data_IF_425362044453
#
_entry.id   IF_425362044453
#
_cell.length_a   1.000
_cell.length_b   1.000
_cell.length_c   1.000
_cell.angle_alpha   90.00
_cell.angle_beta   90.00
_cell.angle_gamma   90.00
#
_symmetry.space_group_name_H-M   'P 1'
#
loop_
_entity.id
_entity.type
_entity.pdbx_description
1 polymer ?
#
# COMPACT_ATOMS: atom_id res chain seq x y z
N UNK A 1 14.94 8.75 -3.12
CA UNK A 1 14.33 7.53 -3.66
C UNK A 1 13.67 6.80 -4.58
N UNK A 2 13.98 6.71 -5.88
CA UNK A 2 13.13 6.72 -6.66
C UNK A 2 12.02 5.35 -6.66
N UNK A 3 10.34 5.49 -7.05
CA UNK A 3 9.82 4.63 -7.10
C UNK A 3 10.10 3.41 -8.10
N UNK A 4 9.97 2.15 -7.32
CA UNK A 4 9.97 0.80 -8.02
C UNK A 4 9.11 0.94 -9.83
N UNK A 5 9.95 0.69 -10.88
CA UNK A 5 9.40 0.89 -11.98
C UNK A 5 8.51 -0.02 -12.37
N UNK A 6 8.16 -1.38 -11.47
CA UNK A 6 6.84 -2.20 -11.28
C UNK A 6 6.74 -2.67 -10.07
N UNK A 7 5.79 -1.94 -9.00
CA UNK A 7 5.41 -2.37 -7.77
C UNK A 7 5.08 -3.82 -7.56
N UNK A 8 5.73 -4.48 -6.48
CA UNK A 8 4.46 -5.73 -6.04
C UNK A 8 3.58 -5.31 -5.12
N UNK A 9 2.82 -4.99 -5.44
CA UNK A 9 1.33 -4.67 -5.26
C UNK A 9 0.75 -5.57 -3.50
N UNK A 10 0.62 -6.73 -4.26
CA UNK A 10 0.67 -7.96 -2.95
C UNK A 10 2.04 -7.54 -1.87
N UNK A 11 3.00 -7.68 -2.12
CA UNK A 11 4.18 -7.12 -1.05
C UNK A 11 3.73 -5.72 -0.56
N UNK A 12 3.39 -4.83 -1.06
CA UNK A 12 3.16 -3.40 -0.61
C UNK A 12 2.06 -3.30 0.73
N UNK A 13 1.25 -4.46 0.18
CA UNK A 13 0.05 -4.29 0.97
C UNK A 13 0.26 -5.08 2.18
N UNK A 14 0.89 -5.90 1.96
CA UNK A 14 1.39 -7.29 3.03
C UNK A 14 2.25 -6.88 4.08
N UNK A 15 3.09 -6.27 3.76
CA UNK A 15 3.82 -4.87 4.48
C UNK A 15 3.13 -3.77 5.35
N UNK A 16 2.34 -3.47 4.73
CA UNK A 16 1.43 -2.44 5.81
C UNK A 16 1.00 -3.30 6.02
N UNK A 17 -0.17 -4.10 6.06
CA UNK A 17 -0.74 -5.22 7.03
C UNK A 17 0.61 -5.77 8.30
N UNK A 18 1.81 -5.73 7.93
CA UNK A 18 2.63 -6.34 9.30
C UNK A 18 3.03 -5.38 10.28
N UNK A 19 2.97 -4.21 9.24
CA UNK A 19 3.07 -2.94 10.29
C UNK A 19 2.23 -2.31 10.81
N UNK A 20 1.17 -3.38 10.90
CA UNK A 20 -0.34 -3.37 11.80
C UNK A 20 -1.29 -2.97 11.57
N UNK A 21 -1.33 -2.16 10.11
CA UNK A 21 -2.39 -1.84 9.55
C UNK A 21 -3.45 -2.40 9.19
N UNK A 22 -4.77 -1.99 8.88
CA UNK A 22 -5.81 -2.67 8.30
C UNK A 22 -6.40 -2.62 6.96
N UNK A 23 -6.36 -3.46 5.66
CA UNK A 23 -6.99 -3.23 4.84
C UNK A 23 -8.03 -1.88 4.12
N UNK A 24 -8.94 -1.86 5.78
CA UNK A 24 -9.85 -0.99 5.76
C UNK A 24 -8.78 0.64 6.32
N UNK A 25 -7.99 0.72 6.88
CA UNK A 25 -7.67 1.69 7.06
C UNK A 25 -6.36 2.33 5.87
N UNK A 26 -6.36 0.74 5.37
CA UNK A 26 -5.22 1.52 4.00
C UNK A 26 -6.57 2.32 2.88
N UNK A 27 -7.87 1.45 2.83
CA UNK A 27 -8.87 2.15 1.63
C UNK A 27 -8.82 3.16 2.38
N UNK A 28 -9.35 3.98 3.84
CA UNK A 28 -9.86 5.06 4.51
C UNK A 28 -8.68 6.15 3.64
N UNK A 29 -7.06 5.24 4.00
CA UNK A 29 -6.02 6.46 3.56
C UNK A 29 -6.37 6.78 2.13
N UNK A 30 -6.52 5.88 1.45
CA UNK A 30 -6.03 6.18 -0.18
C UNK A 30 -7.75 6.77 -0.68
N UNK A 31 -8.77 6.14 0.07
CA UNK A 31 -10.07 7.12 -0.35
C UNK A 31 -10.62 6.22 -1.38
N UNK A 32 -10.45 4.85 -1.23
CA UNK A 32 -11.54 3.59 -2.15
C UNK A 32 -11.84 2.90 -0.84
N UNK A 33 -12.67 1.76 -1.30
CA UNK A 33 -13.19 0.64 -0.91
C UNK A 33 -12.40 -0.37 -0.43
N UNK A 34 -12.42 -1.07 0.57
CA UNK A 34 -11.64 -2.42 1.43
C UNK A 34 -11.12 -3.40 -0.08
N UNK A 35 -12.70 -3.31 -0.81
CA UNK A 35 -12.80 -4.53 -1.47
C UNK A 35 -12.03 -4.12 -2.71
N UNK A 36 -11.97 -2.78 -2.81
CA UNK A 36 -10.57 -2.41 -3.73
C UNK A 36 -9.54 -3.06 -3.78
N UNK A 37 -8.54 -2.47 -2.12
CA UNK A 37 -7.47 -2.89 -1.91
C UNK A 37 -7.49 -4.02 -1.45
N UNK A 38 -8.24 -5.02 -1.41
CA UNK A 38 -8.28 -6.54 -1.73
C UNK A 38 -8.22 -7.23 -2.76
N UNK A 39 -8.54 -6.38 -3.61
CA UNK A 39 -8.59 -7.16 -5.39
C UNK A 39 -6.97 -6.46 -6.01
N UNK A 40 -6.59 -5.45 -5.39
CA UNK A 40 -5.19 -5.04 -5.52
C UNK A 40 -4.50 -5.88 -5.10
N UNK A 41 -4.02 -6.73 -3.96
CA UNK A 41 -3.36 -7.28 -3.56
C UNK A 41 -3.52 -8.80 -4.20
N UNK A 42 -4.87 -9.23 -4.78
CA UNK A 42 -4.89 -10.87 -5.20
C UNK A 42 -4.70 -10.51 -7.41
N UNK A 43 -5.79 -9.36 -7.93
CA UNK A 43 -5.88 -9.78 -8.73
C UNK A 43 -5.71 -8.74 -9.91
N UNK A 44 -5.11 -7.39 -9.53
CA UNK A 44 -5.61 -6.13 -9.84
C UNK A 44 -4.48 -5.05 -9.53
N UNK A 45 -4.25 -4.31 -10.36
CA UNK A 45 -3.40 -3.21 -9.69
C UNK A 45 -4.21 -1.90 -9.71
N UNK A 46 -3.75 -1.23 -8.62
CA UNK A 46 -3.86 0.27 -8.56
C UNK A 46 -3.62 1.26 -9.86
N UNK A 47 -4.53 1.87 -10.23
CA UNK A 47 -4.72 2.89 -11.24
C UNK A 47 -3.51 4.36 -10.38
N UNK A 48 -2.81 4.69 -11.42
CA UNK A 48 -1.56 5.69 -11.31
C UNK A 48 -1.69 6.41 -9.71
N UNK A 49 -2.79 7.54 -9.60
CA UNK A 49 -3.09 7.70 -8.53
C UNK A 49 -3.21 7.60 -7.59
N UNK A 50 -4.04 6.14 -7.28
CA UNK A 50 -4.36 5.20 -6.10
C UNK A 50 -2.85 4.72 -5.91
N UNK A 51 -1.83 4.27 -7.05
CA UNK A 51 -0.71 3.39 -6.93
C UNK A 51 0.28 4.32 -6.36
N UNK A 52 0.53 5.96 -6.25
CA UNK A 52 1.52 6.35 -5.74
C UNK A 52 0.77 6.85 -4.51
N UNK A 53 -0.09 7.10 -4.60
CA UNK A 53 -0.81 7.35 -3.01
C UNK A 53 -0.42 5.61 -2.10
N UNK A 54 -0.32 4.78 -2.29
CA UNK A 54 -0.26 3.40 -1.67
C UNK A 54 1.32 3.55 -1.75
N UNK A 55 2.04 3.70 -2.53
CA UNK A 55 3.37 3.77 -2.23
C UNK A 55 4.05 4.98 -1.48
N UNK A 56 3.74 5.90 -1.60
CA UNK A 56 3.52 7.11 -0.15
C UNK A 56 3.11 6.59 1.29
N UNK A 57 2.22 5.78 1.45
CA UNK A 57 1.85 5.19 2.50
C UNK A 57 2.95 4.34 2.89
N UNK A 58 2.97 3.70 2.13
CA UNK A 58 4.30 2.31 2.66
C UNK A 58 5.48 2.87 2.91
N UNK A 59 5.96 3.61 1.77
CA UNK A 59 7.49 4.76 2.20
C UNK A 59 6.97 4.88 3.68
N UNK A 60 5.93 5.83 3.89
CA UNK A 60 5.89 6.43 5.52
C UNK A 60 5.92 5.33 6.52
N UNK A 61 5.10 4.15 6.40
CA UNK A 61 5.72 3.37 7.29
C UNK A 61 6.97 2.74 7.72
N UNK A 62 7.21 2.05 6.28
CA UNK A 62 8.83 1.12 6.68
C UNK A 62 9.88 2.10 6.94
N UNK A 63 9.68 3.43 6.81
CA UNK A 63 10.92 4.15 7.15
C UNK A 63 10.62 4.34 9.21
N UNK A 64 9.49 4.04 9.45
CA UNK A 64 9.43 4.20 11.02
C UNK A 64 9.92 2.80 11.80
N UNK A 65 9.93 1.91 10.86
CA UNK A 65 10.85 0.28 11.83
C UNK A 65 12.09 0.75 11.85
N UNK A 66 12.45 0.72 10.80
CA UNK A 66 14.52 1.11 10.65
C UNK A 66 14.98 1.86 11.49
N UNK A 67 14.20 2.65 12.53
CA UNK A 67 14.64 3.87 13.49
C UNK A 67 14.74 3.23 14.92
N UNK A 68 14.41 1.69 15.22
CA UNK A 68 14.81 1.21 16.27
C UNK A 68 15.84 0.01 15.97
#
# INVERSE_FOLDING_TARGET
MTLPANPDWFAVISDLERAGMTQREIADYIGVSKSTVNSWKQYNEPRYRNGTALLALWQHHMHKETSR
#
